data_IF_403805178113
#
_entry.id   IF_403805178113
#
_cell.length_a   1.000
_cell.length_b   1.000
_cell.length_c   1.000
_cell.angle_alpha   90.00
_cell.angle_beta   90.00
_cell.angle_gamma   90.00
#
_symmetry.space_group_name_H-M   'P 1'
#
loop_
_entity.id
_entity.type
_entity.pdbx_description
1 polymer ?
#
# COMPACT_ATOMS: atom_id res chain seq x y z
N UNK A 1 -15.05 -21.03 -5.52
CA UNK A 1 -13.04 -21.00 -6.43
C UNK A 1 -13.19 -19.80 -7.29
N UNK A 2 -13.80 -19.27 -7.92
CA UNK A 2 -14.21 -18.25 -8.56
C UNK A 2 -12.93 -16.65 -8.03
N UNK A 3 -13.67 -16.38 -6.96
CA UNK A 3 -13.53 -15.58 -6.21
C UNK A 3 -11.48 -15.30 -6.05
N UNK A 4 -10.78 -16.49 -5.83
CA UNK A 4 -9.70 -16.79 -5.47
C UNK A 4 -8.60 -16.93 -6.71
N UNK A 5 -9.26 -17.55 -7.61
CA UNK A 5 -8.75 -16.88 -9.10
C UNK A 5 -8.44 -15.30 -9.52
N UNK A 6 -9.60 -14.48 -9.09
CA UNK A 6 -9.72 -13.28 -9.79
C UNK A 6 -9.14 -12.47 -8.76
N UNK A 7 -8.38 -12.73 -7.54
CA UNK A 7 -7.35 -12.33 -6.76
C UNK A 7 -6.40 -12.17 -7.02
N UNK A 8 -5.60 -13.47 -7.68
CA UNK A 8 -4.24 -14.03 -7.95
C UNK A 8 -3.75 -13.38 -9.06
N UNK A 9 -5.29 -13.61 -9.71
CA UNK A 9 -5.22 -12.34 -11.27
C UNK A 9 -4.51 -11.20 -11.40
N UNK A 10 -5.62 -10.70 -10.35
CA UNK A 10 -5.49 -8.98 -9.80
C UNK A 10 -4.29 -8.78 -9.80
N UNK A 11 -3.25 -9.48 -8.37
CA UNK A 11 -1.79 -9.20 -7.79
C UNK A 11 -1.01 -9.83 -8.55
N UNK A 12 -1.18 -10.88 -9.67
CA UNK A 12 -0.18 -10.85 -11.09
C UNK A 12 -0.15 -9.98 -11.96
N UNK A 13 -1.34 -9.45 -12.16
CA UNK A 13 -1.44 -7.75 -12.71
C UNK A 13 -0.20 -6.71 -12.61
N UNK A 14 -0.91 -6.60 -11.24
CA UNK A 14 -0.38 -5.47 -10.34
C UNK A 14 1.47 -5.62 -10.81
N UNK A 15 1.53 -6.56 -10.12
CA UNK A 15 3.36 -7.06 -10.03
C UNK A 15 4.11 -6.83 -11.27
N UNK A 16 3.45 -7.21 -12.23
CA UNK A 16 3.46 -7.47 -13.97
C UNK A 16 3.77 -5.94 -14.44
N UNK A 17 2.96 -5.25 -14.14
CA UNK A 17 2.55 -3.67 -14.40
C UNK A 17 3.70 -3.23 -13.46
N UNK A 18 3.83 -3.22 -12.51
CA UNK A 18 5.03 -2.78 -11.08
C UNK A 18 6.34 -2.90 -11.95
N UNK A 19 6.51 -4.59 -12.49
CA UNK A 19 7.87 -4.36 -13.19
C UNK A 19 8.22 -4.01 -14.31
N UNK A 20 7.25 -3.58 -15.27
CA UNK A 20 7.55 -3.20 -16.60
C UNK A 20 7.92 -1.53 -16.30
N UNK A 21 6.87 -1.14 -15.19
CA UNK A 21 7.25 0.50 -15.41
C UNK A 21 8.73 0.52 -14.39
N UNK A 22 9.41 -0.77 -13.35
CA UNK A 22 10.62 -0.18 -13.24
C UNK A 22 11.69 -0.38 -14.22
N UNK A 23 11.41 -1.22 -15.08
CA UNK A 23 11.98 -1.13 -16.52
C UNK A 23 12.11 -0.21 -17.76
N UNK A 24 10.94 0.93 -17.48
CA UNK A 24 11.05 2.16 -17.78
C UNK A 24 9.69 2.11 -19.04
N UNK A 25 9.35 0.81 -19.16
CA UNK A 25 7.92 0.61 -20.12
C UNK A 25 6.72 0.89 -19.06
N UNK A 26 6.68 2.02 -18.89
CA UNK A 26 4.84 2.84 -18.24
C UNK A 26 4.15 2.28 -19.55
N UNK A 27 3.77 2.45 -20.88
CA UNK A 27 2.98 1.78 -21.57
C UNK A 27 2.40 0.81 -21.24
N UNK A 28 3.46 -0.47 -21.33
CA UNK A 28 2.99 -2.03 -20.80
C UNK A 28 2.32 -1.75 -19.83
N UNK A 29 2.87 -1.17 -18.62
CA UNK A 29 2.09 -0.77 -17.04
C UNK A 29 1.01 -0.48 -17.56
N UNK A 30 0.50 0.65 -18.11
CA UNK A 30 -0.87 1.25 -18.09
C UNK A 30 -1.41 -0.07 -18.96
N UNK A 31 -1.13 -0.63 -19.49
CA UNK A 31 -2.09 -0.94 -20.68
C UNK A 31 -2.68 -3.09 -19.88
N UNK A 32 -1.49 -3.08 -18.39
CA UNK A 32 -2.18 -4.26 -17.44
C UNK A 32 -2.85 -3.64 -16.67
N UNK A 33 -2.93 -2.14 -16.19
CA UNK A 33 -3.62 -1.26 -15.32
C UNK A 33 -4.50 -0.24 -15.49
N UNK A 34 -5.49 -1.10 -16.32
CA UNK A 34 -6.47 0.23 -16.96
C UNK A 34 -7.04 0.96 -15.87
N UNK A 35 -6.53 1.03 -15.40
CA UNK A 35 -7.39 2.21 -13.95
C UNK A 35 -5.71 2.68 -13.07
N UNK A 36 -6.25 3.96 -12.30
CA UNK A 36 -5.23 4.16 -11.20
C UNK A 36 -5.82 3.06 -10.12
N UNK A 37 -4.48 2.35 -9.59
CA UNK A 37 -4.24 1.70 -8.23
C UNK A 37 -4.43 2.51 -6.91
N UNK A 38 -5.35 1.85 -6.12
CA UNK A 38 -5.27 2.76 -4.92
C UNK A 38 -4.33 1.53 -4.24
N UNK A 39 -3.31 2.26 -3.58
CA UNK A 39 -2.53 1.63 -2.62
C UNK A 39 -2.82 1.98 -1.37
N UNK A 40 -3.56 1.40 -0.07
CA UNK A 40 -3.32 1.18 1.08
C UNK A 40 -2.70 1.33 2.01
N UNK A 41 -1.89 2.11 2.95
CA UNK A 41 -0.60 2.42 3.91
C UNK A 41 -1.37 1.85 4.99
N UNK A 42 -1.46 1.12 5.80
CA UNK A 42 -2.00 1.00 7.20
C UNK A 42 -0.95 1.29 8.08
N UNK A 43 -1.16 2.31 9.14
CA UNK A 43 0.00 2.61 10.18
C UNK A 43 -0.25 2.50 11.59
N UNK A 44 0.42 1.85 12.42
CA UNK A 44 0.00 1.73 14.01
C UNK A 44 0.62 3.00 14.93
N UNK A 45 1.60 3.58 14.29
CA UNK A 45 2.41 4.80 14.75
C UNK A 45 4.31 3.98 15.26
N UNK A 46 4.15 2.85 14.59
CA UNK A 46 5.99 1.86 14.77
C UNK A 46 7.05 2.20 14.32
N UNK A 47 7.59 2.45 14.64
CA UNK A 47 9.35 2.45 13.91
C UNK A 47 8.84 1.72 12.55
N UNK A 48 8.81 0.65 12.24
CA UNK A 48 8.37 -0.17 11.03
C UNK A 48 7.31 0.56 9.94
N UNK A 49 6.64 1.79 10.49
CA UNK A 49 5.66 1.98 9.45
C UNK A 49 6.61 2.93 8.31
N UNK A 50 7.91 3.46 8.74
CA UNK A 50 8.48 4.32 8.24
C UNK A 50 9.00 3.33 6.64
N UNK A 51 9.26 2.27 7.02
CA UNK A 51 9.55 1.38 5.67
C UNK A 51 8.43 1.65 5.02
N UNK A 52 7.31 0.93 5.39
CA UNK A 52 5.62 0.87 4.77
C UNK A 52 5.75 1.75 4.03
N UNK A 53 5.48 3.40 4.72
CA UNK A 53 5.23 4.53 3.64
C UNK A 53 6.75 4.59 2.06
N UNK A 54 7.83 4.19 2.62
CA UNK A 54 7.95 4.63 1.49
C UNK A 54 8.44 3.31 0.72
N UNK A 55 7.90 2.52 1.11
CA UNK A 55 7.39 1.26 0.09
C UNK A 55 6.04 1.71 -0.88
N UNK A 56 4.95 2.37 0.26
CA UNK A 56 4.36 2.59 -0.57
C UNK A 56 3.68 4.14 -1.70
N UNK A 57 4.67 4.76 -1.13
CA UNK A 57 4.97 5.45 -2.05
C UNK A 57 6.26 5.45 -3.49
N UNK A 58 6.94 5.06 -3.29
CA UNK A 58 7.73 4.42 -4.30
C UNK A 58 7.02 3.43 -5.56
N UNK A 59 5.86 2.30 -4.79
CA UNK A 59 5.00 1.61 -5.43
C UNK A 59 4.19 2.54 -6.05
N UNK A 60 3.55 3.67 -5.39
CA UNK A 60 2.28 4.28 -5.63
C UNK A 60 3.05 4.78 -7.52
N UNK A 61 4.28 5.60 -7.19
CA UNK A 61 5.07 6.32 -8.05
C UNK A 61 4.49 5.59 -9.30
N UNK A 62 5.09 4.41 -9.11
CA UNK A 62 5.87 3.39 -10.56
C UNK A 62 4.36 3.07 -11.11
N UNK A 63 3.56 2.67 -10.41
CA UNK A 63 2.45 2.42 -11.21
C UNK A 63 1.37 3.50 -11.25
N UNK A 64 1.67 4.68 -11.22
CA UNK A 64 0.92 6.43 -11.25
C UNK A 64 -0.54 5.65 -10.61
N UNK A 65 -0.80 5.17 -9.56
CA UNK A 65 -1.46 5.25 -8.50
C UNK A 65 -2.19 6.47 -7.17
N UNK A 66 -3.13 5.79 -6.41
CA UNK A 66 -3.45 7.27 -5.51
C UNK A 66 -2.35 6.10 -3.98
N UNK A 67 -2.39 6.97 -3.38
CA UNK A 67 -1.65 6.59 -2.08
C UNK A 67 -2.92 6.90 -0.98
N UNK A 68 -3.11 6.04 -0.32
CA UNK A 68 -4.27 6.33 0.70
C UNK A 68 -3.66 6.01 2.12
N UNK A 69 -2.97 6.92 2.99
CA UNK A 69 -2.37 7.01 4.51
C UNK A 69 -3.42 6.78 5.43
N UNK A 70 -3.55 5.52 5.72
CA UNK A 70 -4.06 5.06 7.24
C UNK A 70 -3.55 5.31 8.02
N UNK A 71 -3.62 6.28 9.42
CA UNK A 71 -2.82 6.04 10.68
C UNK A 71 -3.69 5.50 11.94
N UNK A 72 -2.88 5.42 12.56
CA UNK A 72 -3.68 4.97 13.93
C UNK A 72 -3.75 6.50 14.69
N UNK A 73 -2.89 7.06 14.94
CA UNK A 73 -2.58 8.27 15.30
C UNK A 73 -1.57 9.68 14.94
N UNK A 74 -1.83 10.71 15.07
CA UNK A 74 -1.21 11.89 14.61
C UNK A 74 0.37 12.42 14.42
N UNK A 75 0.95 10.86 14.99
CA UNK A 75 2.13 11.08 15.50
C UNK A 75 3.30 10.91 13.84
N UNK A 76 3.01 10.28 13.13
CA UNK A 76 3.65 10.32 11.62
C UNK A 76 3.24 11.38 10.84
N UNK A 77 2.60 11.92 10.68
CA UNK A 77 1.94 13.02 10.08
C UNK A 77 2.85 14.56 9.44
N UNK A 78 3.86 14.47 10.31
CA UNK A 78 4.99 15.06 9.59
C UNK A 78 6.27 14.66 8.99
N UNK A 79 6.05 13.50 9.38
CA UNK A 79 7.15 12.74 8.27
C UNK A 79 6.30 12.31 6.81
N UNK A 80 5.36 11.64 6.89
CA UNK A 80 4.00 11.50 5.62
C UNK A 80 4.85 13.18 4.57
N UNK A 81 4.62 13.85 5.36
CA UNK A 81 4.31 15.24 4.59
C UNK A 81 6.04 15.83 4.29
N UNK A 82 7.30 15.21 4.99
CA UNK A 82 8.56 15.16 4.21
C UNK A 82 8.78 14.07 3.26
N UNK A 83 8.33 12.97 3.47
CA UNK A 83 8.40 11.76 2.80
C UNK A 83 7.82 11.88 1.37
N UNK A 84 6.53 12.55 1.38
CA UNK A 84 5.57 12.54 -0.02
C UNK A 84 6.31 13.56 -0.47
N UNK A 85 6.50 13.36 -1.73
CA UNK A 85 6.85 14.00 -2.87
C UNK A 85 5.86 14.51 -4.01
N UNK A 86 6.21 15.45 -4.46
CA UNK A 86 5.65 16.12 -5.12
C UNK A 86 4.46 15.70 -6.46
N UNK A 87 5.09 14.23 -6.70
CA UNK A 87 4.07 13.58 -7.89
C UNK A 87 3.92 12.41 -7.58
N UNK A 88 3.37 12.32 -6.13
CA UNK A 88 2.43 11.48 -5.66
C UNK A 88 0.76 11.97 -5.21
N UNK A 89 0.11 11.29 -5.83
CA UNK A 89 -1.31 12.07 -5.40
C UNK A 89 -1.93 10.82 -3.85
N UNK A 90 -1.69 11.81 -2.83
CA UNK A 90 -2.13 10.93 -1.46
C UNK A 90 -2.99 11.80 -0.93
N UNK A 91 -3.90 10.61 -0.12
CA UNK A 91 -4.72 11.00 1.04
C UNK A 91 -4.42 11.02 2.37
N UNK A 92 -4.05 11.68 3.09
CA UNK A 92 -4.35 11.17 5.09
C UNK A 92 -5.52 10.59 5.61
N UNK A 93 -5.90 9.53 6.24
CA UNK A 93 -7.18 9.50 7.02
C UNK A 93 -6.57 9.20 8.20
N UNK A 94 -7.41 8.91 9.51
CA UNK A 94 -7.03 8.55 10.74
C UNK A 94 -8.21 7.76 11.24
N UNK A 95 -7.77 6.82 12.05
CA UNK A 95 -8.24 5.79 12.37
C UNK A 95 -8.21 5.64 14.16
N UNK A 96 -9.40 5.46 14.56
CA UNK A 96 -8.91 4.91 16.11
C UNK A 96 -8.81 3.11 16.31
N UNK A 97 -9.81 2.80 15.66
CA UNK A 97 -10.38 0.97 16.20
C UNK A 97 -10.47 0.62 14.36
N UNK A 98 -9.57 -0.73 14.41
CA UNK A 98 -9.98 -1.72 12.93
C UNK A 98 -10.98 -1.98 12.96
N UNK A 99 -11.98 -2.28 13.68
CA UNK A 99 -13.20 -2.23 13.90
C UNK A 99 -14.47 -1.64 13.68
N UNK A 100 -13.83 -0.34 13.13
CA UNK A 100 -14.69 0.88 12.80
C UNK A 100 -15.28 0.43 11.41
N UNK A 101 -16.85 0.38 10.87
CA UNK A 101 -17.32 0.19 9.87
C UNK A 101 -16.96 1.50 8.83
N UNK A 102 -15.84 2.68 9.23
CA UNK A 102 -15.57 3.64 8.09
C UNK A 102 -14.12 2.33 7.87
N UNK A 103 -13.44 2.23 8.88
CA UNK A 103 -11.99 1.60 8.50
C UNK A 103 -12.48 0.54 7.74
N UNK A 104 -13.33 -0.38 7.42
CA UNK A 104 -13.75 -1.13 6.68
C UNK A 104 -14.07 -1.00 4.99
N UNK A 105 -14.82 0.24 5.08
CA UNK A 105 -15.19 1.22 3.75
C UNK A 105 -14.27 1.62 2.95
N UNK A 106 -13.38 2.16 3.90
CA UNK A 106 -11.84 2.72 3.46
C UNK A 106 -11.32 1.53 3.13
N UNK A 107 -11.08 0.59 3.48
CA UNK A 107 -9.59 -0.65 3.54
C UNK A 107 -10.44 -0.92 1.77
N UNK A 108 -11.85 -1.30 1.60
CA UNK A 108 -12.65 -2.12 0.89
C UNK A 108 -12.82 -1.65 -0.70
N UNK A 109 -11.96 -0.27 -0.73
CA UNK A 109 -11.80 0.92 -1.62
C UNK A 109 -10.10 0.63 -2.11
N UNK A 110 -9.40 -0.23 -1.11
CA UNK A 110 -8.01 -0.17 -1.85
C UNK A 110 -7.85 -1.74 -2.86
N UNK A 111 -7.09 -1.37 -3.90
CA UNK A 111 -6.52 -2.62 -4.90
C UNK A 111 -5.62 -3.33 -4.19
N UNK A 112 -4.88 -2.39 -3.46
CA UNK A 112 -3.18 -3.37 -2.60
C UNK A 112 -3.51 -2.60 -1.22
N UNK A 113 -3.12 -3.10 0.19
CA UNK A 113 -2.80 -3.07 1.48
C UNK A 113 -1.86 -3.35 2.08
N UNK A 114 -0.60 -2.35 2.52
CA UNK A 114 0.71 -2.53 3.00
C UNK A 114 0.55 -2.26 4.30
N UNK A 115 1.12 -2.95 5.03
CA UNK A 115 1.17 -3.05 6.53
C UNK A 115 2.62 -3.33 6.99
N UNK A 116 3.10 -3.10 7.77
CA UNK A 116 4.55 -3.70 8.54
C UNK A 116 4.47 -3.65 9.61
N UNK A 117 3.32 -3.64 10.31
CA UNK A 117 2.62 -4.14 11.91
C UNK A 117 1.90 -5.19 11.61
N UNK A 118 2.75 -6.33 12.35
CA UNK A 118 1.98 -7.95 12.58
C UNK A 118 0.80 -8.21 13.17
N UNK A 119 0.57 -7.05 13.89
CA UNK A 119 -0.21 -7.20 14.77
C UNK A 119 -1.74 -6.74 14.33
N UNK A 120 -1.24 -5.42 13.20
CA UNK A 120 -2.45 -4.97 12.55
C UNK A 120 -2.63 -5.82 11.37
N UNK A 121 -1.86 -6.48 10.80
CA UNK A 121 -1.47 -7.37 9.96
C UNK A 121 -2.64 -8.69 10.54
N UNK A 122 -2.70 -9.22 11.57
CA UNK A 122 -3.42 -10.12 11.65
C UNK A 122 -4.65 -9.66 12.18
N UNK A 123 -5.14 -8.33 12.55
CA UNK A 123 -6.23 -8.04 12.62
C UNK A 123 -7.20 -7.72 11.35
N UNK A 124 -6.33 -7.02 10.82
CA UNK A 124 -6.85 -6.65 8.67
C UNK A 124 -7.74 -7.98 8.40
N UNK A 125 -8.92 -8.09 8.31
CA UNK A 125 -9.36 -9.09 7.51
C UNK A 125 -9.78 -8.31 5.91
N UNK A 126 -8.82 -8.42 5.34
CA UNK A 126 -8.60 -7.81 3.70
C UNK A 126 -9.85 -8.47 2.83
N UNK A 127 -10.34 -9.66 3.15
CA UNK A 127 -11.40 -10.62 2.40
C UNK A 127 -10.77 -10.73 0.94
N UNK A 128 -11.21 -9.96 -0.40
CA UNK A 128 -9.98 -10.38 -1.36
C UNK A 128 -9.42 -9.41 -1.42
N UNK A 129 -8.85 -7.98 -1.14
CA UNK A 129 -7.56 -7.42 -1.17
C UNK A 129 -6.53 -7.97 -1.11
N UNK A 130 -5.57 -7.95 -1.94
CA UNK A 130 -3.96 -8.18 -1.67
C UNK A 130 -3.49 -7.70 -0.56
N UNK A 131 -2.91 -7.92 0.65
CA UNK A 131 -2.53 -8.06 1.61
C UNK A 131 -1.17 -7.93 1.96
N UNK A 132 -0.14 -6.76 1.42
CA UNK A 132 1.62 -7.56 2.01
C UNK A 132 2.05 -7.00 2.89
N UNK A 133 2.47 -7.69 3.67
CA UNK A 133 3.57 -7.42 4.39
C UNK A 133 5.11 -6.94 4.42
N UNK A 134 5.21 -5.89 4.59
CA UNK A 134 6.24 -5.15 4.78
C UNK A 134 7.42 -5.22 5.87
N UNK A 135 8.88 -5.59 5.55
CA UNK A 135 9.81 -5.25 7.01
C UNK A 135 10.94 -4.68 6.43
N UNK A 136 11.38 -3.93 7.06
CA UNK A 136 12.74 -3.40 7.00
C UNK A 136 13.50 -5.11 6.75
N UNK A 137 14.28 -4.75 6.01
CA UNK A 137 15.38 -6.23 6.06
C UNK A 137 16.40 -6.18 7.14
N UNK A 138 16.67 -5.99 8.11
CA UNK A 138 18.09 -5.61 9.24
C UNK A 138 18.94 -6.48 8.88
N UNK A 139 19.22 -7.51 8.39
CA UNK A 139 20.57 -8.31 7.46
C UNK A 139 21.37 -7.54 6.54
N UNK A 140 20.70 -6.42 6.23
CA UNK A 140 20.99 -5.70 5.01
C UNK A 140 22.22 -4.67 5.62
N UNK A 141 22.66 -4.37 6.57
CA UNK A 141 23.52 -3.49 6.82
C UNK A 141 25.24 -3.83 6.80
N UNK A 142 25.34 -3.86 5.20
CA UNK A 142 27.00 -4.35 5.63
C UNK A 142 26.80 -4.67 4.05
N UNK A 143 27.04 -3.58 2.98
CA UNK A 143 27.59 -3.49 1.89
C UNK A 143 28.53 -2.19 1.17
#
# INVERSE_FOLDING_TARGET
MKRMRDFITKFDDYMSAITFAEAGDFGTAKQIIRKKIVVVVVLSGSEEDIYAIKYSLNLTKRVNGILRIFLKHDGLKKQIKELAEADVDYEISEFRNLSEVSVRKYLDKADLIVIADERLYKEIKSGNIPLVFVQQNKNLVGG
#
